data_IF_310055387840
#
_entry.id   IF_310055387840
#
_cell.length_a   1.000
_cell.length_b   1.000
_cell.length_c   1.000
_cell.angle_alpha   90.00
_cell.angle_beta   90.00
_cell.angle_gamma   90.00
#
_symmetry.space_group_name_H-M   'P 1'
#
loop_
_entity.id
_entity.type
_entity.pdbx_description
1 polymer ?
#
# COMPACT_ATOMS: atom_id res chain seq x y z
N UNK A 1 -9.88 -50.05 -4.78
CA UNK A 1 -9.25 -49.06 -5.05
C UNK A 1 -9.09 -47.62 -3.98
N UNK A 2 -9.45 -47.98 -3.08
CA UNK A 2 -8.58 -47.08 -1.94
C UNK A 2 -7.62 -46.36 -2.30
N UNK A 3 -6.40 -47.27 -2.43
CA UNK A 3 -5.26 -47.03 -3.01
C UNK A 3 -4.72 -45.38 -3.61
N UNK A 4 -5.75 -45.82 -4.85
CA UNK A 4 -5.90 -44.91 -6.15
C UNK A 4 -5.90 -43.61 -5.74
N UNK A 5 -7.69 -43.52 -4.98
CA UNK A 5 -8.47 -42.92 -4.27
C UNK A 5 -7.54 -41.67 -3.71
N UNK A 6 -6.98 -42.24 -2.69
CA UNK A 6 -5.79 -42.05 -1.49
C UNK A 6 -4.89 -40.88 -2.16
N UNK A 7 -4.38 -41.72 -3.42
CA UNK A 7 -3.10 -41.24 -3.72
C UNK A 7 -3.36 -40.11 -4.71
N UNK A 8 -4.36 -39.92 -5.28
CA UNK A 8 -5.18 -39.00 -6.31
C UNK A 8 -5.47 -37.89 -5.18
N UNK A 9 -6.07 -37.61 -4.00
CA UNK A 9 -6.32 -36.96 -2.99
C UNK A 9 -5.15 -36.63 -2.34
N UNK A 10 -3.99 -37.16 -2.67
CA UNK A 10 -2.71 -36.76 -1.84
C UNK A 10 -2.01 -35.63 -2.97
N UNK A 11 -2.28 -36.04 -4.41
CA UNK A 11 -1.84 -35.14 -5.40
C UNK A 11 -2.11 -34.37 -5.49
N UNK A 12 -3.75 -34.15 -5.54
CA UNK A 12 -4.59 -32.67 -5.63
C UNK A 12 -4.10 -31.84 -4.45
N UNK A 13 -4.24 -32.53 -3.20
CA UNK A 13 -3.81 -31.56 -2.40
C UNK A 13 -2.62 -30.89 -2.50
N UNK A 14 -0.90 -31.65 -2.80
CA UNK A 14 -0.32 -31.09 -2.85
C UNK A 14 -0.55 -29.83 -3.92
N UNK A 15 -0.98 -30.27 -5.64
CA UNK A 15 -1.43 -29.48 -6.21
C UNK A 15 -2.11 -27.81 -5.71
N UNK A 16 -2.89 -28.12 -4.77
CA UNK A 16 -3.74 -27.17 -4.12
C UNK A 16 -2.51 -26.20 -2.99
N UNK A 17 -1.80 -26.72 -2.51
CA UNK A 17 -0.77 -26.36 -1.85
C UNK A 17 -0.12 -25.59 -2.45
N UNK A 18 0.46 -25.90 -3.69
CA UNK A 18 1.56 -25.19 -4.45
C UNK A 18 1.31 -24.19 -5.10
N UNK A 19 -0.05 -24.39 -5.74
CA UNK A 19 -0.79 -23.21 -6.36
C UNK A 19 -0.79 -21.79 -5.44
N UNK A 20 -1.45 -22.03 -3.91
CA UNK A 20 -2.01 -21.42 -2.97
C UNK A 20 -0.66 -20.48 -2.70
N UNK A 21 0.80 -20.95 -2.85
CA UNK A 21 2.14 -20.58 -2.17
C UNK A 21 2.42 -19.58 -3.23
N UNK A 22 2.55 -20.27 -4.59
CA UNK A 22 2.59 -19.51 -5.75
C UNK A 22 2.05 -18.03 -5.83
N UNK A 23 0.47 -18.15 -5.24
CA UNK A 23 -0.03 -17.39 -5.55
C UNK A 23 0.32 -16.09 -4.44
N UNK A 24 0.36 -16.63 -2.94
CA UNK A 24 0.87 -15.99 -1.73
C UNK A 24 2.15 -15.36 -2.46
N UNK A 25 3.24 -15.73 -2.86
CA UNK A 25 4.56 -15.52 -3.23
C UNK A 25 4.08 -13.94 -3.94
N UNK A 26 3.92 -14.13 -5.08
CA UNK A 26 3.30 -12.92 -5.88
C UNK A 26 2.85 -11.84 -4.68
N UNK A 27 1.74 -11.55 -4.16
CA UNK A 27 0.71 -11.23 -3.54
C UNK A 27 2.39 -10.53 -2.46
N UNK A 28 2.91 -11.34 -1.64
CA UNK A 28 4.05 -10.80 -1.02
C UNK A 28 5.18 -10.01 -1.51
N UNK A 29 5.27 -10.11 -2.72
CA UNK A 29 6.37 -9.87 -3.93
C UNK A 29 5.48 -8.30 -4.18
N UNK A 30 4.45 -8.42 -4.35
CA UNK A 30 4.28 -6.75 -4.75
C UNK A 30 3.86 -6.16 -3.82
N UNK A 31 3.99 -6.28 -1.82
CA UNK A 31 3.79 -5.90 -0.44
C UNK A 31 5.46 -4.79 -0.60
N UNK A 32 6.24 -6.17 -1.05
CA UNK A 32 7.99 -5.94 -1.34
C UNK A 32 8.51 -4.58 -2.15
N UNK A 33 7.67 -4.74 -3.20
CA UNK A 33 7.86 -3.81 -4.15
C UNK A 33 7.15 -2.49 -3.60
N UNK A 34 5.77 -2.49 -2.66
CA UNK A 34 5.62 -1.01 -2.47
C UNK A 34 6.51 -1.01 -1.34
N UNK A 35 6.15 -1.31 -0.34
CA UNK A 35 7.31 -0.79 0.78
C UNK A 35 8.43 -0.51 0.18
N UNK A 36 9.21 -0.84 -0.82
CA UNK A 36 10.58 -0.22 -1.56
C UNK A 36 10.27 1.03 -1.76
N UNK A 37 9.17 1.20 -2.95
CA UNK A 37 8.89 2.38 -3.35
C UNK A 37 8.16 3.20 -2.31
N UNK A 38 7.64 3.44 -1.74
CA UNK A 38 6.80 4.08 -0.70
C UNK A 38 8.27 5.02 0.13
N UNK A 39 9.02 3.82 0.57
CA UNK A 39 10.44 4.04 1.43
C UNK A 39 11.31 5.18 0.63
N UNK A 40 11.16 5.19 -0.95
CA UNK A 40 12.24 5.95 -1.93
C UNK A 40 11.26 7.38 -1.78
N UNK A 41 9.98 7.25 -2.10
CA UNK A 41 9.09 8.42 -1.79
C UNK A 41 9.08 9.14 -0.94
N UNK A 42 8.91 8.82 0.37
CA UNK A 42 9.07 9.43 1.35
C UNK A 42 10.39 10.13 1.56
N UNK A 43 11.47 9.08 1.35
CA UNK A 43 13.34 9.91 1.43
C UNK A 43 13.58 10.96 0.62
N UNK A 44 12.39 11.19 -0.43
CA UNK A 44 12.51 11.79 -1.55
C UNK A 44 11.97 13.40 -1.02
N UNK A 45 10.72 13.13 -0.34
CA UNK A 45 9.85 14.00 -0.13
C UNK A 45 10.70 15.10 1.67
N UNK A 46 11.24 14.02 2.25
CA UNK A 46 11.83 14.52 3.27
C UNK A 46 12.98 15.29 2.47
N UNK A 47 14.24 15.25 1.58
CA UNK A 47 15.16 15.54 1.13
C UNK A 47 14.54 17.51 0.32
N UNK A 48 13.55 17.23 -0.20
CA UNK A 48 12.48 18.27 -0.67
C UNK A 48 12.21 19.02 0.60
N UNK A 49 11.89 18.87 1.50
CA UNK A 49 10.96 19.55 2.79
C UNK A 49 12.64 19.97 3.45
N UNK A 50 13.14 18.72 3.96
CA UNK A 50 14.65 19.52 4.46
C UNK A 50 15.63 20.93 3.47
N UNK A 51 15.51 20.61 2.42
CA UNK A 51 16.28 21.82 1.27
C UNK A 51 15.34 23.32 1.87
N UNK A 52 14.20 23.25 1.49
CA UNK A 52 12.99 24.19 1.93
C UNK A 52 13.77 24.87 2.99
N UNK A 53 13.79 23.74 4.23
CA UNK A 53 14.06 24.33 5.63
C UNK A 53 15.61 24.83 5.80
N UNK A 54 16.72 24.43 5.27
CA UNK A 54 17.90 24.78 5.14
C UNK A 54 18.12 26.25 4.60
N UNK A 55 16.95 26.57 3.31
CA UNK A 55 16.88 28.04 2.59
C UNK A 55 16.50 28.85 3.61
N UNK A 56 15.17 28.39 4.76
CA UNK A 56 14.43 29.43 5.40
C UNK A 56 15.18 29.74 6.36
N UNK A 57 16.09 29.00 6.91
CA UNK A 57 17.38 29.23 7.86
C UNK A 57 18.28 30.03 7.69
N UNK A 58 18.97 29.94 6.73
CA UNK A 58 20.12 30.46 5.99
C UNK A 58 20.07 31.86 5.83
N UNK A 59 18.49 32.14 6.05
CA UNK A 59 18.26 33.67 5.40
C UNK A 59 18.56 34.51 6.07
N UNK A 60 18.24 34.64 7.55
CA UNK A 60 18.46 35.43 8.76
C UNK A 60 18.34 34.57 10.51
N UNK A 61 18.96 35.33 11.14
CA UNK A 61 18.61 34.55 12.56
C UNK A 61 17.42 34.29 13.16
N UNK A 62 16.50 35.20 12.78
CA UNK A 62 14.98 34.45 12.79
C UNK A 62 14.25 34.62 11.87
N UNK A 63 13.58 33.86 11.64
CA UNK A 63 11.85 33.93 10.68
C UNK A 63 10.94 34.70 11.39
N UNK A 64 10.92 35.49 10.40
CA UNK A 64 9.66 36.53 10.66
C UNK A 64 7.97 35.59 10.60
N UNK A 65 7.01 36.36 11.06
CA UNK A 65 5.80 35.28 10.86
C UNK A 65 5.16 35.33 9.44
N UNK A 66 5.67 35.91 8.38
CA UNK A 66 5.38 35.89 7.03
C UNK A 66 5.65 35.01 6.41
N UNK A 67 7.92 34.70 6.59
CA UNK A 67 8.48 33.81 5.77
C UNK A 67 7.92 32.44 6.52
N UNK A 68 7.88 31.88 8.08
CA UNK A 68 7.12 31.19 8.45
C UNK A 68 6.01 30.23 8.06
N UNK A 69 4.99 31.19 7.58
CA UNK A 69 4.16 30.68 7.07
C UNK A 69 3.90 30.20 5.81
N UNK A 70 4.91 31.07 4.94
CA UNK A 70 5.39 30.45 3.54
C UNK A 70 6.09 29.14 3.02
N UNK A 71 7.17 28.94 4.35
CA UNK A 71 7.91 27.50 4.18
C UNK A 71 6.23 26.68 4.96
N UNK A 72 5.95 26.74 5.72
CA UNK A 72 4.98 26.09 5.76
C UNK A 72 3.63 25.33 5.14
N UNK A 73 3.59 26.44 4.26
CA UNK A 73 2.56 26.24 2.77
C UNK A 73 3.13 25.80 1.77
N UNK A 74 4.92 25.99 1.85
CA UNK A 74 5.33 24.78 0.84
C UNK A 74 5.87 23.60 1.54
N UNK A 75 5.78 23.46 2.77
CA UNK A 75 5.98 21.90 2.90
C UNK A 75 4.87 20.90 3.02
N UNK A 76 3.15 22.34 3.12
CA UNK A 76 1.82 21.45 2.91
C UNK A 76 1.75 20.68 1.13
N UNK A 77 2.50 21.38 0.38
CA UNK A 77 2.62 21.37 -0.64
C UNK A 77 3.24 20.12 -1.28
N UNK A 78 4.68 20.13 -0.60
CA UNK A 78 5.50 18.62 -0.73
C UNK A 78 4.82 17.33 0.00
N UNK A 79 4.15 17.80 0.98
CA UNK A 79 2.95 16.65 1.31
C UNK A 79 2.02 16.07 0.90
N UNK A 80 1.10 17.14 -0.12
CA UNK A 80 0.13 16.73 -0.87
C UNK A 80 0.63 15.96 -1.95
N UNK A 81 1.54 16.66 -2.57
CA UNK A 81 2.28 15.74 -4.00
C UNK A 81 2.65 14.43 -3.69
N UNK A 82 3.63 14.30 -2.21
CA UNK A 82 3.89 12.83 -1.67
C UNK A 82 2.20 11.78 -1.52
N UNK A 83 0.91 12.62 -0.90
CA UNK A 83 0.29 11.61 -0.86
C UNK A 83 -0.30 11.28 -2.28
N UNK A 84 -0.43 12.59 -3.13
CA UNK A 84 -1.32 12.21 -4.54
C UNK A 84 -0.51 11.11 -5.42
N UNK A 85 0.77 11.40 -5.19
CA UNK A 85 1.55 9.95 -5.98
C UNK A 85 1.48 8.64 -5.06
N UNK A 86 1.22 8.51 -3.77
CA UNK A 86 1.45 7.21 -3.11
C UNK A 86 -0.47 6.68 -3.22
N UNK A 87 -1.26 7.65 -3.10
CA UNK A 87 -2.97 7.33 -3.57
C UNK A 87 -2.49 6.37 -5.24
N UNK A 88 -2.52 7.73 -6.27
CA UNK A 88 -2.07 6.68 -7.79
C UNK A 88 -1.22 5.43 -7.78
N UNK A 89 -0.06 5.30 -6.77
CA UNK A 89 0.78 3.90 -6.93
C UNK A 89 0.16 3.00 -6.36
N UNK A 90 -0.47 3.42 -5.46
CA UNK A 90 -1.34 2.10 -4.36
C UNK A 90 -2.45 1.68 -5.17
N UNK A 91 -3.06 2.77 -6.03
CA UNK A 91 -4.44 2.27 -7.33
C UNK A 91 -4.00 1.60 -8.18
N UNK A 92 -3.09 1.71 -8.59
CA UNK A 92 -1.86 0.58 -10.05
C UNK A 92 -1.64 -0.84 -8.85
N UNK A 93 -1.25 -0.59 -8.12
CA UNK A 93 -0.60 -1.72 -7.24
C UNK A 93 -1.71 -2.47 -7.00
N UNK A 94 -3.29 -2.33 -6.69
CA UNK A 94 -4.56 -2.75 -6.23
C UNK A 94 -4.96 -3.80 -7.51
N UNK A 95 -4.65 -2.68 -8.56
CA UNK A 95 -5.69 -3.32 -10.06
C UNK A 95 -4.54 -4.29 -10.17
N UNK A 96 -3.03 -4.75 -9.92
CA UNK A 96 -2.52 -5.97 -9.74
C UNK A 96 -2.55 -6.72 -9.06
N UNK A 97 -2.83 -6.41 -8.14
CA UNK A 97 -2.93 -7.16 -7.25
C UNK A 97 -4.33 -7.97 -6.85
N UNK A 98 -5.10 -7.62 -7.66
CA UNK A 98 -7.14 -8.03 -8.35
C UNK A 98 -6.43 -8.75 -9.59
N UNK A 99 -5.91 -8.74 -10.53
CA UNK A 99 -5.16 -9.51 -11.45
C UNK A 99 -4.63 -10.74 -10.68
N UNK A 100 -3.63 -10.70 -10.28
CA UNK A 100 -2.90 -11.79 -9.49
C UNK A 100 -4.04 -12.67 -8.31
N UNK A 101 -4.72 -11.70 -7.55
CA UNK A 101 -5.89 -12.87 -7.26
C UNK A 101 -6.65 -13.61 -8.20
N UNK A 102 -7.28 -13.31 -8.88
CA UNK A 102 -8.07 -13.13 -10.06
C UNK A 102 -7.74 -14.86 -10.67
N UNK A 103 -6.59 -14.62 -11.66
CA UNK A 103 -6.01 -15.39 -12.64
C UNK A 103 -5.11 -16.44 -11.61
N UNK A 104 -4.37 -16.08 -10.66
CA UNK A 104 -4.38 -17.16 -9.84
C UNK A 104 -4.99 -17.93 -9.07
N UNK A 105 -5.85 -17.67 -8.59
CA UNK A 105 -7.25 -18.44 -8.20
C UNK A 105 -7.15 -19.31 -8.88
N UNK A 106 -8.04 -19.12 -10.06
CA UNK A 106 -8.33 -19.42 -11.76
C UNK A 106 -7.48 -20.96 -11.93
N UNK A 107 -6.37 -20.00 -12.18
CA UNK A 107 -4.99 -21.21 -12.27
C UNK A 107 -4.91 -22.26 -11.32
N UNK A 108 -5.02 -21.84 -10.28
CA UNK A 108 -5.29 -22.73 -9.15
C UNK A 108 -6.59 -23.83 -8.80
N UNK A 109 -7.81 -22.93 -9.22
CA UNK A 109 -8.69 -24.69 -9.24
C UNK A 109 -8.50 -25.29 -10.37
N UNK A 110 -8.12 -24.71 -11.78
CA UNK A 110 -7.61 -25.79 -12.90
C UNK A 110 -6.94 -26.43 -12.46
N UNK A 111 -6.04 -25.81 -11.83
CA UNK A 111 -4.89 -27.41 -11.30
C UNK A 111 -5.62 -28.57 -10.40
N UNK A 112 -6.46 -28.21 -9.79
CA UNK A 112 -7.62 -29.03 -8.85
C UNK A 112 -8.54 -29.65 -8.93
N UNK A 113 -9.26 -29.49 -10.59
CA UNK A 113 -10.11 -29.74 -11.03
C UNK A 113 -10.36 -31.21 -12.16
N UNK A 114 -11.43 -31.73 -12.39
CA UNK A 114 -11.03 -32.78 -13.25
C UNK A 114 -10.44 -32.31 -14.41
N UNK A 115 -10.27 -33.01 -15.06
CA UNK A 115 -10.12 -32.66 -16.77
C UNK A 115 -11.34 -32.72 -17.46
N UNK A 116 -12.07 -33.03 -17.35
CA UNK A 116 -13.27 -32.68 -17.90
C UNK A 116 -14.17 -31.66 -17.61
N UNK A 117 -13.82 -31.37 -15.65
CA UNK A 117 -14.65 -29.87 -16.04
C UNK A 117 -13.18 -28.75 -16.14
N UNK A 118 -14.19 -27.79 -17.04
CA UNK A 118 -13.47 -26.07 -17.36
C UNK A 118 -13.68 -25.46 -16.53
N UNK A 119 -12.52 -24.66 -15.84
CA UNK A 119 -12.80 -23.88 -15.12
C UNK A 119 -12.62 -22.24 -15.59
N UNK A 120 -13.80 -21.38 -15.45
CA UNK A 120 -13.93 -20.15 -16.77
C UNK A 120 -13.03 -19.31 -15.84
N UNK A 121 -12.56 -18.33 -16.56
CA UNK A 121 -11.67 -17.40 -15.98
C UNK A 121 -11.50 -16.85 -17.67
N UNK A 122 -12.56 -15.76 -17.48
CA UNK A 122 -12.78 -14.55 -18.23
C UNK A 122 -11.91 -13.61 -18.59
N UNK A 123 -11.47 -12.61 -19.86
CA UNK A 123 -10.64 -12.16 -19.34
C UNK A 123 -11.39 -10.78 -18.87
N UNK A 124 -10.76 -10.46 -18.05
CA UNK A 124 -11.62 -8.97 -17.30
C UNK A 124 -11.18 -7.67 -17.67
N UNK A 125 -12.37 -6.35 -18.40
CA UNK A 125 -11.42 -5.66 -18.85
C UNK A 125 -11.40 -4.77 -17.52
N UNK A 126 -10.25 -4.24 -17.90
CA UNK A 126 -9.35 -2.84 -16.73
C UNK A 126 -10.66 -2.37 -16.01
N UNK A 127 -11.65 -1.50 -16.91
CA UNK A 127 -12.84 -1.16 -15.87
C UNK A 127 -13.66 -1.63 -14.88
N UNK A 128 -13.43 -2.78 -15.32
CA UNK A 128 -14.49 -3.75 -14.45
C UNK A 128 -13.59 -4.11 -13.45
N UNK A 129 -12.17 -4.20 -13.38
CA UNK A 129 -11.21 -4.46 -12.14
C UNK A 129 -11.23 -3.08 -11.57
N UNK A 130 -11.20 -1.85 -11.95
CA UNK A 130 -11.34 -0.75 -11.46
C UNK A 130 -12.25 -0.17 -10.80
N UNK A 131 -13.37 -1.17 -10.92
CA UNK A 131 -14.99 -0.63 -10.50
C UNK A 131 -15.44 -1.36 -8.85
N UNK A 132 -14.11 -2.71 -9.33
CA UNK A 132 -14.31 -3.82 -8.14
C UNK A 132 -13.54 -2.71 -7.39
N UNK A 133 -12.38 -2.53 -7.39
CA UNK A 133 -11.23 -1.88 -6.70
C UNK A 133 -11.81 -0.48 -5.87
N UNK A 134 -12.86 -0.11 -6.31
CA UNK A 134 -12.95 1.05 -5.49
C UNK A 134 -14.29 1.08 -5.08
N UNK A 135 -15.47 -0.25 -4.92
CA UNK A 135 -16.24 -0.57 -4.34
C UNK A 135 -15.75 -0.34 -2.57
N UNK A 136 -16.46 0.28 -2.11
CA UNK A 136 -16.22 0.96 -0.59
C UNK A 136 -16.14 -0.68 0.18
N UNK A 137 -14.85 -0.87 1.22
CA UNK A 137 -15.24 -2.10 2.12
C UNK A 137 -15.75 -1.71 3.14
N UNK A 138 -16.20 -1.80 4.00
CA UNK A 138 -16.81 -1.27 5.51
C UNK A 138 -17.32 0.07 5.65
N UNK A 139 -18.13 0.51 4.43
CA UNK A 139 -18.48 1.69 4.11
C UNK A 139 -17.59 3.37 3.62
N UNK A 140 -16.14 2.52 3.77
CA UNK A 140 -15.51 3.53 3.59
C UNK A 140 -14.50 3.51 1.96
N UNK A 141 -14.36 4.18 1.23
CA UNK A 141 -13.13 3.94 0.58
C UNK A 141 -11.70 4.08 1.15
N UNK A 142 -10.61 3.73 0.41
CA UNK A 142 -9.25 3.28 0.91
C UNK A 142 -8.68 5.08 0.99
N UNK A 143 -9.56 5.32 -0.15
CA UNK A 143 -8.70 7.26 -0.49
C UNK A 143 -9.18 7.81 0.50
N UNK A 144 -10.20 7.55 0.77
CA UNK A 144 -10.82 8.91 2.13
C UNK A 144 -9.93 8.26 3.52
N UNK A 145 -9.03 7.14 3.80
CA UNK A 145 -8.75 6.51 5.19
C UNK A 145 -7.25 7.32 4.95
N UNK A 146 -6.81 7.54 3.39
CA UNK A 146 -5.49 7.93 3.12
C UNK A 146 -5.67 9.59 3.18
N UNK A 147 -6.83 10.10 2.64
CA UNK A 147 -6.61 11.75 3.24
C UNK A 147 -7.10 12.34 4.45
N UNK A 148 -7.35 10.98 5.08
CA UNK A 148 -7.05 11.45 7.08
C UNK A 148 -6.03 10.93 7.57
N UNK A 149 -5.30 10.05 6.85
CA UNK A 149 -3.81 10.15 7.31
C UNK A 149 -2.78 11.05 6.93
N UNK A 150 -3.25 11.70 5.69
CA UNK A 150 -2.87 13.15 5.32
C UNK A 150 -2.87 14.27 6.18
N UNK A 151 -4.49 14.44 6.22
CA UNK A 151 -4.62 15.74 7.12
C UNK A 151 -3.48 15.82 8.77
N UNK A 152 -4.17 14.44 9.41
CA UNK A 152 -3.62 14.39 10.27
C UNK A 152 -1.86 14.76 10.55
N UNK A 153 -1.40 13.99 9.36
CA UNK A 153 0.15 14.09 9.18
C UNK A 153 0.57 15.32 8.83
N UNK A 154 -0.13 16.17 7.80
CA UNK A 154 0.11 17.67 7.81
C UNK A 154 -0.09 18.48 9.35
N UNK A 155 -0.58 18.38 9.98
CA UNK A 155 -1.21 19.28 10.91
C UNK A 155 0.10 18.69 11.96
N UNK A 156 0.51 17.24 12.23
CA UNK A 156 2.05 17.37 12.68
C UNK A 156 2.93 17.59 12.87
N UNK A 157 3.74 17.59 11.63
CA UNK A 157 4.55 18.17 10.82
C UNK A 157 4.33 19.82 10.52
N UNK A 158 3.68 20.57 10.46
CA UNK A 158 3.20 21.91 10.56
C UNK A 158 3.23 22.08 12.34
N UNK A 159 2.72 21.22 13.16
CA UNK A 159 3.03 21.64 14.27
C UNK A 159 4.58 21.26 15.10
N UNK A 160 5.39 20.62 14.66
CA UNK A 160 6.63 20.28 14.84
C UNK A 160 7.49 21.41 14.47
N UNK A 161 7.73 21.47 13.29
CA UNK A 161 8.62 22.79 12.40
C UNK A 161 8.15 24.24 13.05
N UNK A 162 6.93 24.73 13.45
CA UNK A 162 6.12 25.87 14.45
C UNK A 162 7.16 25.65 15.61
N UNK A 163 7.19 24.67 16.52
CA UNK A 163 7.70 24.36 17.78
C UNK A 163 9.59 24.51 17.65
N UNK A 164 9.94 23.99 16.14
CA UNK A 164 11.67 24.49 16.30
C UNK A 164 11.78 25.52 15.92
N UNK A 165 11.10 26.01 15.11
CA UNK A 165 11.18 27.49 14.85
C UNK A 165 11.39 28.84 16.54
N UNK A 166 9.63 28.35 16.86
CA UNK A 166 9.72 29.35 18.16
C UNK A 166 10.57 29.37 19.42
N UNK A 167 10.94 27.65 19.31
CA UNK A 167 12.11 26.68 20.29
C UNK A 167 13.61 27.50 20.08
N UNK A 168 13.69 28.23 18.80
CA UNK A 168 15.01 28.56 18.45
C UNK A 168 16.07 27.32 18.27
N UNK A 169 15.63 26.08 18.12
CA UNK A 169 16.18 25.02 17.56
C UNK A 169 17.27 25.85 16.32
N UNK A 170 18.01 24.29 16.12
CA UNK A 170 19.02 24.47 14.81
C UNK A 170 18.44 24.28 13.32
N UNK A 171 19.08 24.43 12.61
CA UNK A 171 18.01 24.03 11.16
C UNK A 171 18.11 22.28 11.46
N UNK A 172 19.74 21.69 11.83
CA UNK A 172 20.19 20.37 11.85
C UNK A 172 18.99 19.80 12.88
N UNK A 173 18.61 20.90 14.30
CA UNK A 173 17.61 19.96 15.01
C UNK A 173 16.38 19.84 14.31
N UNK A 174 15.41 20.46 13.63
CA UNK A 174 14.54 20.51 13.14
C UNK A 174 14.47 19.66 11.70
N UNK A 175 15.71 19.51 10.61
CA UNK A 175 15.75 18.15 9.47
C UNK A 175 15.56 17.27 10.53
N UNK A 176 16.20 16.34 11.45
CA UNK A 176 16.07 15.55 12.52
C UNK A 176 14.51 15.28 13.26
N UNK A 177 14.16 16.57 13.57
CA UNK A 177 12.52 16.36 14.14
C UNK A 177 11.38 16.24 12.77
N UNK A 178 11.49 16.86 11.88
CA UNK A 178 10.96 16.47 10.60
C UNK A 178 11.21 14.88 10.29
N UNK A 179 12.25 14.58 9.97
CA UNK A 179 12.86 13.28 9.77
C UNK A 179 12.31 12.11 10.57
N UNK A 180 11.67 12.48 12.07
CA UNK A 180 11.86 11.69 13.09
C UNK A 180 9.75 11.65 12.78
N UNK A 181 9.29 12.96 12.34
CA UNK A 181 7.51 13.11 12.36
C UNK A 181 7.33 12.42 10.69
N UNK A 182 8.29 12.04 9.69
CA UNK A 182 8.02 11.63 8.72
C UNK A 182 8.18 9.74 9.36
N UNK A 183 8.41 9.54 10.27
CA UNK A 183 9.28 8.26 10.92
C UNK A 183 9.70 7.12 9.67
N UNK A 184 10.54 8.20 8.99
CA UNK A 184 11.71 7.73 8.23
C UNK A 184 12.91 7.05 9.45
N UNK A 185 13.79 6.45 9.26
CA UNK A 185 14.45 5.82 10.53
C UNK A 185 16.12 6.17 9.60
N UNK A 186 17.08 6.04 10.75
CA UNK A 186 17.89 6.26 10.38
C UNK A 186 19.10 5.35 9.81
N UNK A 187 18.51 4.09 10.23
CA UNK A 187 18.80 3.21 9.44
C UNK A 187 17.54 1.84 9.52
N UNK A 188 18.00 1.59 8.15
CA UNK A 188 16.55 0.58 7.43
C UNK A 188 16.62 -0.56 8.21
N UNK A 189 17.48 -1.17 9.20
CA UNK A 189 16.91 -2.04 10.43
C UNK A 189 16.27 -1.77 11.32
N UNK A 190 16.10 -0.64 11.68
CA UNK A 190 15.34 0.26 12.65
C UNK A 190 14.09 0.04 12.06
N UNK A 191 12.88 -0.49 11.98
CA UNK A 191 11.76 -0.59 11.82
C UNK A 191 11.36 0.92 11.65
N UNK A 192 10.24 1.04 10.73
CA UNK A 192 9.39 2.04 10.12
C UNK A 192 8.78 2.41 11.44
N UNK A 193 8.57 4.00 11.48
CA UNK A 193 7.63 4.04 12.88
C UNK A 193 6.33 5.60 12.29
N UNK A 194 5.19 5.68 12.77
CA UNK A 194 4.50 6.68 12.72
C UNK A 194 3.80 6.43 11.39
N UNK A 195 3.77 7.54 10.57
CA UNK A 195 3.25 7.95 9.54
C UNK A 195 3.32 7.15 8.51
N UNK A 196 4.81 6.53 8.19
CA UNK A 196 5.58 5.81 7.07
C UNK A 196 4.71 4.57 7.39
N UNK A 197 4.64 3.79 8.64
CA UNK A 197 4.34 2.80 9.28
C UNK A 197 2.92 2.81 9.18
N UNK A 198 1.72 3.99 8.84
CA UNK A 198 0.52 3.67 8.94
C UNK A 198 0.33 3.63 7.51
N UNK A 199 1.34 4.15 6.46
CA UNK A 199 0.86 4.62 5.03
C UNK A 199 1.36 3.02 4.41
N UNK A 200 1.90 2.39 4.97
CA UNK A 200 2.65 1.08 4.49
C UNK A 200 1.39 -0.03 5.01
N UNK A 201 0.49 -0.20 6.10
CA UNK A 201 -0.30 -0.79 6.53
C UNK A 201 -1.07 -0.49 5.85
N UNK A 202 -1.60 0.90 5.24
CA UNK A 202 -3.29 0.88 4.46
C UNK A 202 -2.76 0.20 3.37
N UNK A 203 -1.69 0.47 2.87
CA UNK A 203 -1.10 -0.28 0.97
C UNK A 203 -0.67 -1.62 1.52
N UNK A 204 -0.48 -2.22 2.76
CA UNK A 204 -0.89 -3.54 2.57
C UNK A 204 -1.86 -4.07 2.65
N UNK A 205 -2.72 -3.77 3.88
CA UNK A 205 -4.47 -4.19 3.60
C UNK A 205 -4.81 -3.93 2.19
N UNK A 206 -4.87 -3.29 1.45
CA UNK A 206 -5.41 -2.60 0.02
C UNK A 206 -4.97 -4.07 -0.69
N UNK A 207 -3.71 -4.02 -1.07
CA UNK A 207 -2.81 -5.19 -1.63
C UNK A 207 -3.93 -6.44 -0.94
N UNK A 208 -3.94 -6.73 -0.43
CA UNK A 208 -4.19 -7.97 0.09
C UNK A 208 -6.12 -8.00 0.24
N UNK A 209 -6.54 -7.03 0.03
CA UNK A 209 -8.18 -6.90 -0.32
C UNK A 209 -8.42 -7.24 -1.68
N UNK A 210 -7.84 -6.12 -2.22
CA UNK A 210 -7.83 -6.74 -4.27
C UNK A 210 -7.50 -7.63 -4.63
N UNK A 211 -6.30 -8.44 -3.90
CA UNK A 211 -6.12 -9.79 -4.25
C UNK A 211 -7.70 -10.63 -4.05
N UNK A 212 -7.88 -10.86 -2.58
CA UNK A 212 -9.08 -11.61 -2.38
C UNK A 212 -10.20 -11.33 -3.18
N UNK A 213 -10.35 -9.64 -3.28
CA UNK A 213 -11.71 -9.84 -4.27
C UNK A 213 -11.48 -10.43 -6.03
N UNK A 214 -10.07 -10.01 -6.18
CA UNK A 214 -9.86 -11.00 -7.48
C UNK A 214 -10.35 -12.66 -7.41
N UNK A 215 -10.07 -12.97 -6.04
CA UNK A 215 -10.28 -14.78 -5.63
C UNK A 215 -11.30 -14.49 -6.01
N UNK A 216 -12.63 -13.81 -5.24
CA UNK A 216 -13.74 -14.17 -4.94
C UNK A 216 -14.52 -13.88 -6.19
N UNK A 217 -14.20 -13.06 -7.17
CA UNK A 217 -14.95 -12.94 -8.66
C UNK A 217 -14.35 -14.35 -9.34
N UNK A 218 -13.25 -15.47 -9.26
CA UNK A 218 -13.05 -16.29 -10.02
C UNK A 218 -14.06 -17.74 -9.40
N UNK A 219 -14.41 -17.49 -8.38
CA UNK A 219 -15.41 -18.33 -7.55
C UNK A 219 -16.92 -18.16 -7.62
N UNK A 220 -17.53 -17.04 -7.77
CA UNK A 220 -18.22 -16.82 -8.14
C UNK A 220 -18.95 -17.02 -9.77
N UNK A 221 -17.75 -16.93 -10.82
CA UNK A 221 -18.07 -17.25 -12.08
C UNK A 221 -18.06 -18.78 -12.27
N UNK A 222 -17.44 -19.28 -10.83
CA UNK A 222 -17.51 -20.74 -11.48
C UNK A 222 -18.42 -21.31 -10.12
N UNK A 223 -19.49 -20.91 -9.84
CA UNK A 223 -19.98 -21.49 -8.83
C UNK A 223 -20.76 -22.91 -8.29
N UNK A 224 -20.92 -23.03 -9.83
CA UNK A 224 -20.95 -24.37 -10.02
C UNK A 224 -20.16 -25.79 -9.98
N UNK A 225 -18.97 -25.31 -9.91
CA UNK A 225 -17.84 -25.97 -9.93
C UNK A 225 -17.07 -26.09 -8.38
N UNK A 226 -17.15 -24.69 -7.79
CA UNK A 226 -16.81 -24.51 -6.24
C UNK A 226 -18.08 -24.52 -5.49
N UNK A 227 -18.26 -25.72 -4.66
CA UNK A 227 -19.67 -26.21 -3.73
C UNK A 227 -19.67 -25.43 -3.10
N UNK A 228 -18.90 -25.11 -1.82
CA UNK A 228 -18.27 -24.36 -0.72
C UNK A 228 -17.56 -23.99 -0.74
N UNK A 229 -17.20 -22.57 -0.21
CA UNK A 229 -16.21 -22.07 0.10
C UNK A 229 -16.33 -21.31 1.06
N UNK A 230 -15.02 -21.39 2.50
CA UNK A 230 -14.95 -20.93 4.07
C UNK A 230 -13.99 -20.01 3.71
N UNK A 231 -14.03 -19.43 4.47
CA UNK A 231 -13.03 -17.94 4.81
C UNK A 231 -12.16 -18.17 5.61
#
# INVERSE_FOLDING_TARGET
DDAAITRQLRTDSEALRYAEWWVRRRIYGLEDQESRWLFERYMQAYKEMAAKLTIAYAKEDRLNIQRRQALLQQIEAEMDALMGDVANHLFQTELDAYRQGYYGRAWSLDMTTLPEVRVRASYLPTDAIRASVLTPYVGRQWGETLQLARDEFVLRIKRSITTSIIGGESMAQAQRRLRDELGIPTDRRKGFKQNFYRTMLIARTEIMRASNLGAVAVYEQNADVVGAWEW
#
